data_IF_237153561421
#
_entry.id   IF_237153561421
#
_cell.length_a   1.000
_cell.length_b   1.000
_cell.length_c   1.000
_cell.angle_alpha   90.00
_cell.angle_beta   90.00
_cell.angle_gamma   90.00
#
_symmetry.space_group_name_H-M   'P 1'
#
loop_
_entity.id
_entity.type
_entity.pdbx_description
1 polymer ?
#
# COMPACT_ATOMS: atom_id res chain seq x y z
N UNK A 1 1.11 23.30 5.58
CA UNK A 1 -0.42 22.42 4.98
C UNK A 1 -0.67 21.74 3.88
N UNK A 2 -0.79 20.46 4.62
CA UNK A 2 -0.73 19.21 3.66
C UNK A 2 -2.44 19.01 3.00
N UNK A 3 -2.46 18.63 1.65
CA UNK A 3 -3.41 18.88 1.03
C UNK A 3 -4.35 17.58 1.77
N UNK A 4 -5.55 17.06 1.32
CA UNK A 4 -6.05 15.72 1.13
C UNK A 4 -6.43 15.54 0.05
N UNK A 5 -6.35 14.40 -0.42
CA UNK A 5 -6.67 13.33 -1.83
C UNK A 5 -8.26 13.71 -1.82
N UNK A 6 -8.57 14.09 -2.63
CA UNK A 6 -10.51 13.93 -3.37
C UNK A 6 -10.87 12.43 -3.13
N UNK A 7 -9.95 11.64 -3.56
CA UNK A 7 -10.35 9.91 -3.67
C UNK A 7 -10.79 9.08 -2.58
N UNK A 8 -9.41 9.52 -1.87
CA UNK A 8 -8.77 8.48 -0.63
C UNK A 8 -9.48 8.82 0.60
N UNK A 9 -9.68 10.37 0.77
CA UNK A 9 -9.80 11.26 1.84
C UNK A 9 -8.62 11.45 2.33
N UNK A 10 -7.40 10.82 2.73
CA UNK A 10 -6.47 11.03 3.36
C UNK A 10 -5.17 11.97 2.80
N UNK A 11 -4.14 12.33 3.34
CA UNK A 11 -3.38 13.39 2.98
C UNK A 11 -1.78 12.02 2.52
N UNK A 12 -1.50 12.35 1.57
CA UNK A 12 -0.16 11.35 1.15
C UNK A 12 0.89 11.31 1.76
N UNK A 13 0.96 12.58 3.16
CA UNK A 13 1.74 11.75 4.59
C UNK A 13 0.67 10.74 5.75
N UNK A 14 -0.31 10.59 5.45
CA UNK A 14 -0.92 9.87 6.20
C UNK A 14 -1.13 8.29 5.11
N UNK A 15 -1.03 8.21 3.86
CA UNK A 15 -1.11 7.04 3.09
C UNK A 15 0.43 6.65 3.32
N UNK A 16 1.80 7.27 3.52
CA UNK A 16 3.31 6.59 3.51
C UNK A 16 3.25 6.90 4.74
N UNK A 17 3.27 7.57 5.84
CA UNK A 17 4.00 7.43 7.03
C UNK A 17 2.81 6.83 7.95
N UNK A 18 1.84 6.70 7.83
CA UNK A 18 0.49 6.29 8.97
C UNK A 18 0.41 7.51 9.63
N UNK A 19 0.66 9.06 9.41
CA UNK A 19 0.54 9.65 10.33
C UNK A 19 0.90 10.97 9.82
N UNK A 20 -0.12 12.43 10.20
CA UNK A 20 0.41 13.78 9.58
C UNK A 20 1.06 14.67 10.38
N UNK A 21 2.10 15.39 9.35
CA UNK A 21 3.08 15.92 10.09
C UNK A 21 2.50 17.10 11.11
N UNK A 22 2.78 17.08 12.34
CA UNK A 22 2.14 18.31 12.71
C UNK A 22 3.79 19.68 13.14
N UNK A 23 3.51 20.74 13.24
CA UNK A 23 3.80 21.55 13.30
C UNK A 23 4.86 21.60 14.27
N UNK A 24 6.33 21.57 14.80
CA UNK A 24 6.51 22.05 15.81
C UNK A 24 6.51 23.28 16.88
N UNK A 25 5.77 23.33 17.90
CA UNK A 25 6.32 24.59 18.61
C UNK A 25 7.44 25.19 18.67
N UNK A 26 7.37 26.55 19.03
CA UNK A 26 8.51 27.19 19.38
C UNK A 26 9.70 26.91 20.77
N UNK A 27 10.97 26.84 19.95
CA UNK A 27 11.90 25.72 21.07
C UNK A 27 12.40 26.86 22.08
N UNK A 28 11.64 28.25 22.63
CA UNK A 28 11.31 29.07 23.27
C UNK A 28 11.62 28.35 25.15
N UNK A 29 12.32 28.73 25.64
CA UNK A 29 12.29 28.81 27.38
C UNK A 29 11.19 28.84 27.78
N UNK A 30 10.28 29.77 27.27
CA UNK A 30 8.92 30.05 27.49
C UNK A 30 7.78 29.66 27.26
N UNK A 31 8.29 28.63 26.20
CA UNK A 31 7.64 27.67 25.40
C UNK A 31 7.45 26.32 26.65
N UNK A 32 8.21 26.41 26.87
CA UNK A 32 8.46 24.75 27.83
C UNK A 32 7.71 24.43 29.05
N UNK A 33 7.69 26.12 29.62
CA UNK A 33 6.54 25.33 30.94
C UNK A 33 5.22 25.11 30.05
N UNK A 34 4.66 26.03 28.75
CA UNK A 34 3.55 25.95 28.38
C UNK A 34 3.20 24.24 27.85
N UNK A 35 4.01 23.77 27.69
CA UNK A 35 3.85 22.25 26.65
C UNK A 35 3.12 21.42 28.31
N UNK A 36 3.71 21.80 29.32
CA UNK A 36 3.07 20.59 30.57
C UNK A 36 1.56 20.90 30.60
N UNK A 37 1.69 22.07 30.75
CA UNK A 37 -0.42 22.31 31.08
C UNK A 37 -0.94 22.14 29.92
N UNK A 38 -0.65 22.30 28.71
CA UNK A 38 -1.23 22.05 27.32
C UNK A 38 -1.36 20.40 26.60
N UNK A 39 -0.24 19.28 27.36
CA UNK A 39 -0.31 18.38 27.12
C UNK A 39 -0.18 17.03 28.60
N UNK A 40 -1.61 17.58 29.12
CA UNK A 40 -1.62 16.71 30.16
C UNK A 40 -1.02 15.29 29.61
N UNK A 41 -1.07 14.08 30.15
CA UNK A 41 -0.37 12.74 29.86
C UNK A 41 -1.61 12.26 29.71
N UNK A 42 -2.35 12.64 28.59
CA UNK A 42 -3.57 11.67 27.82
C UNK A 42 -3.50 10.83 27.27
N UNK A 43 -3.62 9.81 28.10
CA UNK A 43 -3.31 8.38 27.89
C UNK A 43 -4.31 7.34 27.32
N UNK A 44 -5.22 8.45 27.57
CA UNK A 44 -6.56 7.73 27.35
C UNK A 44 -6.97 8.05 25.28
N UNK A 45 -6.73 9.55 25.62
CA UNK A 45 -6.52 9.67 23.94
C UNK A 45 -5.69 8.81 23.13
N UNK A 46 -3.95 9.03 23.77
CA UNK A 46 -3.38 8.24 22.93
C UNK A 46 -4.01 6.57 22.54
N UNK A 47 -4.48 5.89 23.61
CA UNK A 47 -4.62 4.74 23.66
C UNK A 47 -5.95 4.54 22.48
N UNK A 48 -7.03 5.39 22.44
CA UNK A 48 -8.06 5.58 21.09
C UNK A 48 -7.55 6.14 20.01
N UNK A 49 -6.41 6.83 19.70
CA UNK A 49 -5.87 6.97 18.83
C UNK A 49 -5.32 6.00 18.41
N UNK A 50 -4.36 4.84 18.75
CA UNK A 50 -4.18 3.45 18.86
C UNK A 50 -5.07 2.60 18.14
N UNK A 51 -6.15 2.39 19.06
CA UNK A 51 -7.24 1.92 18.56
C UNK A 51 -7.75 2.21 17.20
N UNK A 52 -8.00 3.49 16.61
CA UNK A 52 -8.63 3.96 15.51
C UNK A 52 -7.86 3.79 14.78
N UNK A 53 -6.41 4.00 14.43
CA UNK A 53 -5.38 3.01 13.43
C UNK A 53 -5.33 1.91 13.44
N UNK A 54 -5.16 0.72 14.32
CA UNK A 54 -5.67 -0.79 13.87
C UNK A 54 -6.88 -0.71 13.25
N UNK A 55 -8.13 -0.02 13.77
CA UNK A 55 -9.27 -0.10 12.51
C UNK A 55 -8.90 0.46 11.84
N UNK A 56 -8.45 1.30 11.38
CA UNK A 56 -8.31 1.94 10.12
C UNK A 56 -7.42 1.15 9.46
N UNK A 57 -6.31 0.37 9.15
CA UNK A 57 -5.51 -0.56 9.05
C UNK A 57 -6.56 -1.93 8.56
N UNK A 58 -6.98 -2.46 9.27
CA UNK A 58 -8.10 -3.89 9.00
C UNK A 58 -9.10 -3.08 7.92
N UNK A 59 -9.57 -1.96 7.75
CA UNK A 59 -10.59 -1.59 6.80
C UNK A 59 -9.89 -0.96 5.57
N UNK A 60 -8.45 -0.11 5.46
CA UNK A 60 -7.54 -0.66 4.12
C UNK A 60 -7.27 -1.88 3.54
N UNK A 61 -7.34 -2.74 4.45
CA UNK A 61 -6.57 -4.31 4.14
C UNK A 61 -7.77 -4.71 3.28
N UNK A 62 -8.94 -5.05 4.05
CA UNK A 62 -10.36 -5.43 3.08
C UNK A 62 -10.93 -4.86 2.05
N UNK A 63 -10.30 -3.17 1.82
CA UNK A 63 -10.70 -2.45 1.17
C UNK A 63 -9.38 -3.13 -0.14
N UNK A 64 -8.29 -3.02 0.24
CA UNK A 64 -7.65 -3.51 -0.59
C UNK A 64 -8.12 -5.06 -1.24
N UNK A 65 -8.31 -5.92 -0.52
CA UNK A 65 -9.08 -6.97 -0.63
C UNK A 65 -10.27 -7.19 -1.88
N UNK A 66 -10.60 -6.49 -1.54
CA UNK A 66 -12.17 -6.59 -2.38
C UNK A 66 -11.83 -5.65 -3.95
N UNK A 67 -10.60 -4.38 -3.71
CA UNK A 67 -10.62 -4.25 -4.62
C UNK A 67 -9.64 -5.05 -5.45
N UNK A 68 -9.06 -6.43 -5.07
CA UNK A 68 -8.21 -6.47 -6.28
C UNK A 68 -9.17 -8.50 -6.69
N UNK A 69 -10.27 -8.09 -6.03
CA UNK A 69 -11.28 -9.43 -6.01
C UNK A 69 -12.07 -9.08 -7.49
N UNK A 70 -12.27 -7.58 -7.04
CA UNK A 70 -12.49 -6.81 -8.29
C UNK A 70 -12.21 -6.62 -9.75
N UNK A 71 -10.87 -6.42 -9.56
CA UNK A 71 -9.76 -6.29 -10.18
C UNK A 71 -9.41 -7.50 -11.17
N UNK A 72 -9.02 -8.52 -10.45
CA UNK A 72 -9.30 -10.18 -11.22
C UNK A 72 -10.48 -10.02 -12.01
N UNK A 73 -11.85 -10.30 -11.31
CA UNK A 73 -13.01 -10.90 -11.87
C UNK A 73 -13.10 -9.55 -13.14
N UNK A 74 -12.74 -8.01 -13.13
CA UNK A 74 -12.93 -7.56 -14.56
C UNK A 74 -12.07 -7.90 -15.61
N UNK A 75 -10.65 -7.82 -14.95
CA UNK A 75 -9.41 -9.09 -16.01
C UNK A 75 -10.17 -10.11 -16.60
N UNK A 76 -10.37 -10.80 -16.14
CA UNK A 76 -11.52 -12.40 -16.30
C UNK A 76 -12.64 -12.44 -17.03
N UNK A 77 -13.41 -11.14 -17.11
CA UNK A 77 -14.42 -10.64 -17.84
C UNK A 77 -14.54 -10.73 -19.07
N UNK A 78 -13.29 -10.60 -19.45
CA UNK A 78 -12.79 -10.35 -20.86
C UNK A 78 -11.50 -11.12 -21.38
N UNK A 79 -11.44 -12.22 -20.49
CA UNK A 79 -10.59 -13.05 -20.86
C UNK A 79 -10.96 -14.18 -22.01
N UNK A 80 -10.29 -14.54 -22.87
CA UNK A 80 -10.48 -15.37 -24.60
C UNK A 80 -10.73 -16.32 -23.89
N UNK A 81 -11.43 -17.18 -24.55
CA UNK A 81 -11.48 -18.81 -23.83
C UNK A 81 -9.96 -19.26 -23.78
N UNK A 82 -9.47 -19.81 -22.88
CA UNK A 82 -8.70 -20.99 -22.59
C UNK A 82 -8.65 -21.95 -23.84
N UNK A 83 -7.19 -21.69 -24.41
CA UNK A 83 -6.84 -22.27 -25.37
C UNK A 83 -6.52 -23.96 -24.83
N UNK A 84 -7.48 -24.89 -25.88
CA UNK A 84 -7.29 -26.04 -25.37
C UNK A 84 -6.31 -26.59 -25.99
N UNK A 85 -5.09 -27.02 -25.81
CA UNK A 85 -4.31 -27.90 -26.12
C UNK A 85 -4.03 -29.30 -25.98
N UNK A 86 -4.24 -30.35 -27.15
CA UNK A 86 -3.72 -31.92 -27.00
C UNK A 86 -2.73 -31.84 -27.09
N UNK A 87 -2.51 -33.26 -26.38
CA UNK A 87 -1.16 -33.93 -26.60
C UNK A 87 -0.54 -33.64 -28.38
N UNK A 88 0.86 -33.34 -28.17
CA UNK A 88 1.40 -33.26 -29.93
C UNK A 88 0.98 -31.80 -30.67
N UNK A 89 0.10 -30.74 -30.06
CA UNK A 89 -0.01 -29.67 -30.39
C UNK A 89 1.30 -28.99 -30.85
N UNK A 90 1.34 -28.17 -31.83
CA UNK A 90 1.98 -27.03 -32.22
C UNK A 90 1.66 -25.73 -31.50
N UNK A 91 2.58 -25.36 -30.56
CA UNK A 91 2.17 -24.02 -30.06
C UNK A 91 3.36 -23.16 -30.26
N UNK A 92 2.90 -22.05 -30.59
CA UNK A 92 4.18 -20.89 -30.98
C UNK A 92 4.57 -20.12 -29.52
N UNK A 93 5.80 -20.20 -28.97
CA UNK A 93 6.56 -19.57 -28.15
C UNK A 93 7.15 -18.40 -28.73
N UNK A 94 6.67 -17.63 -27.41
CA UNK A 94 7.67 -16.06 -27.82
C UNK A 94 8.55 -15.83 -27.70
N UNK A 95 9.51 -16.19 -28.03
CA UNK A 95 11.38 -16.43 -27.39
C UNK A 95 11.96 -15.19 -27.06
N UNK A 96 11.32 -13.78 -27.51
CA UNK A 96 12.10 -12.80 -27.46
C UNK A 96 12.44 -11.87 -26.20
N UNK A 97 12.11 -12.35 -25.27
CA UNK A 97 12.34 -11.82 -24.17
C UNK A 97 12.78 -12.93 -23.27
N UNK A 98 12.92 -13.93 -23.71
CA UNK A 98 12.89 -15.99 -22.92
C UNK A 98 14.20 -15.90 -22.22
N UNK A 99 15.80 -15.03 -22.62
CA UNK A 99 16.61 -15.03 -22.04
C UNK A 99 16.79 -14.01 -20.49
N UNK A 100 16.29 -12.89 -20.88
CA UNK A 100 16.13 -11.91 -20.10
C UNK A 100 15.69 -12.49 -19.02
N UNK A 101 14.30 -12.57 -19.25
CA UNK A 101 13.27 -13.68 -18.08
C UNK A 101 14.03 -14.70 -16.99
N UNK A 102 14.80 -15.79 -17.80
CA UNK A 102 15.29 -16.96 -17.82
C UNK A 102 16.38 -16.29 -16.55
N UNK A 103 17.13 -14.96 -16.85
CA UNK A 103 18.45 -14.74 -15.78
C UNK A 103 17.64 -13.92 -14.88
N UNK A 104 16.59 -13.14 -14.86
CA UNK A 104 16.05 -12.07 -13.38
C UNK A 104 15.39 -13.14 -12.63
N UNK A 105 15.16 -14.35 -12.80
CA UNK A 105 14.68 -15.15 -11.81
C UNK A 105 15.16 -15.69 -10.39
N UNK A 106 16.42 -15.85 -10.70
CA UNK A 106 17.47 -16.02 -9.15
C UNK A 106 19.14 -15.51 -9.98
N UNK A 107 19.81 -15.04 -9.37
CA UNK A 107 21.23 -14.92 -9.77
C UNK A 107 22.36 -16.07 -10.14
N UNK A 108 21.64 -17.05 -9.80
CA UNK A 108 22.53 -18.68 -9.73
C UNK A 108 21.91 -19.06 -11.58
N UNK A 109 21.34 -18.51 -12.30
CA UNK A 109 21.13 -18.89 -13.58
C UNK A 109 21.84 -18.30 -15.01
N UNK A 110 22.33 -18.93 -15.12
CA UNK A 110 23.18 -19.06 -16.52
C UNK A 110 22.42 -19.58 -17.90
N UNK A 111 22.18 -18.69 -18.68
CA UNK A 111 21.75 -18.93 -20.28
C UNK A 111 22.90 -19.47 -21.16
N UNK A 112 23.20 -20.76 -21.68
CA UNK A 112 23.70 -21.41 -22.89
C UNK A 112 23.32 -20.83 -23.72
#
# INVERSE_FOLDING_TARGET
MSTLNASTGYTHFHLHLGRTPRRLPPLTPEGVHDVREIFPTDISGALETIMSLKTDIADAHDALMSTKIGQAAWANAHRAEEPKFAVDDLVYLSTAHRRREYLNGSNQRVAK
#
